data_IF_533315727060
#
_entry.id   IF_533315727060
#
_cell.length_a   1.000
_cell.length_b   1.000
_cell.length_c   1.000
_cell.angle_alpha   90.00
_cell.angle_beta   90.00
_cell.angle_gamma   90.00
#
_symmetry.space_group_name_H-M   'P 1'
#
loop_
_entity.id
_entity.type
_entity.pdbx_description
1 polymer ?
#
# COMPACT_ATOMS: atom_id res chain seq x y z
N UNK A 1 11.56 -9.83 27.41
CA UNK A 1 11.46 -11.08 26.16
C UNK A 1 10.95 -10.90 25.26
N UNK A 2 10.74 -10.47 24.13
CA UNK A 2 9.52 -11.11 23.22
C UNK A 2 9.55 -11.92 23.31
N UNK A 3 8.11 -12.37 23.38
CA UNK A 3 7.11 -13.82 23.38
C UNK A 3 6.92 -13.98 22.07
N UNK A 4 7.23 -14.84 21.85
CA UNK A 4 7.37 -15.97 20.28
C UNK A 4 5.24 -15.25 20.08
N UNK A 5 5.47 -14.38 19.02
CA UNK A 5 4.35 -14.43 18.36
C UNK A 5 4.09 -15.25 16.61
N UNK A 6 3.30 -16.21 16.89
CA UNK A 6 2.54 -17.17 15.94
C UNK A 6 2.30 -15.98 14.90
N UNK A 7 2.26 -16.13 13.68
CA UNK A 7 2.19 -15.13 12.54
C UNK A 7 2.47 -13.81 12.19
N UNK A 8 3.17 -13.44 13.37
CA UNK A 8 3.59 -11.85 13.15
C UNK A 8 2.83 -10.79 13.51
N UNK A 9 1.79 -11.55 13.91
CA UNK A 9 0.29 -10.17 14.03
C UNK A 9 0.60 -9.12 15.01
N UNK A 10 0.65 -8.05 14.48
CA UNK A 10 1.54 -6.69 15.39
C UNK A 10 2.91 -6.33 15.45
N UNK A 11 3.58 -7.19 14.12
CA UNK A 11 4.59 -7.02 14.57
C UNK A 11 5.25 -6.22 12.89
N UNK A 12 5.42 -5.15 13.14
CA UNK A 12 6.49 -4.45 11.81
C UNK A 12 7.24 -5.59 11.14
N UNK A 13 7.05 -6.00 9.99
CA UNK A 13 8.36 -6.71 9.32
C UNK A 13 9.02 -5.90 8.29
N UNK A 14 8.72 -4.84 7.68
CA UNK A 14 9.51 -4.06 7.01
C UNK A 14 8.97 -2.47 6.82
N UNK A 15 9.85 -1.44 6.25
CA UNK A 15 9.13 -0.03 6.10
C UNK A 15 8.79 -0.58 4.54
N UNK A 16 7.96 0.10 4.29
CA UNK A 16 7.38 0.38 2.49
C UNK A 16 6.61 1.46 2.07
N UNK A 17 7.50 1.92 1.07
CA UNK A 17 6.53 2.87 0.58
C UNK A 17 5.85 2.72 -0.67
N UNK A 18 5.53 1.68 -0.81
CA UNK A 18 4.57 1.38 -2.04
C UNK A 18 3.00 1.13 -1.70
N UNK A 19 2.77 1.04 -0.74
CA UNK A 19 1.28 1.23 0.07
C UNK A 19 1.38 1.20 1.25
N UNK A 20 -0.02 2.31 1.81
CA UNK A 20 -0.30 2.56 2.87
C UNK A 20 -1.74 1.92 3.35
N UNK A 21 -2.08 1.31 3.97
CA UNK A 21 -3.59 1.03 4.49
C UNK A 21 -4.19 1.45 5.98
N UNK A 22 -5.23 2.00 6.09
CA UNK A 22 -5.70 2.72 7.46
C UNK A 22 -6.92 1.72 7.22
N UNK A 23 -6.93 0.86 8.02
CA UNK A 23 -8.10 -0.18 8.31
C UNK A 23 -9.39 0.55 8.69
N UNK A 24 -9.40 1.36 9.81
CA UNK A 24 -10.06 1.82 10.46
C UNK A 24 -10.99 2.25 9.76
N UNK A 25 -10.69 3.46 8.89
CA UNK A 25 -11.15 4.14 8.02
C UNK A 25 -11.65 3.64 6.78
N UNK A 26 -11.00 2.11 6.19
CA UNK A 26 -11.46 1.47 4.88
C UNK A 26 -10.60 2.28 3.72
N UNK A 27 -9.05 2.92 4.09
CA UNK A 27 -8.46 3.36 3.05
C UNK A 27 -7.43 3.13 2.40
N UNK A 28 -7.15 2.57 1.58
CA UNK A 28 -5.95 1.99 0.62
C UNK A 28 -5.67 3.24 0.00
N UNK A 29 -4.03 3.04 0.09
CA UNK A 29 -3.69 4.20 -1.07
C UNK A 29 -2.21 3.36 -1.55
N UNK A 30 -1.88 3.38 -2.92
CA UNK A 30 -0.64 3.00 -3.45
C UNK A 30 0.04 4.86 -4.25
N UNK A 31 1.54 4.14 -3.49
CA UNK A 31 2.08 5.68 -3.87
C UNK A 31 2.01 6.82 -3.49
N UNK A 32 1.14 6.92 -2.40
CA UNK A 32 0.44 7.96 -1.91
C UNK A 32 -0.75 8.32 -2.52
N UNK A 33 -1.10 7.86 -3.35
CA UNK A 33 -2.81 8.08 -4.51
C UNK A 33 -3.86 7.24 -3.56
N UNK A 34 -4.91 7.57 -3.26
CA UNK A 34 -5.76 7.13 -2.81
C UNK A 34 -6.31 5.92 -4.20
N UNK A 35 -6.68 4.61 -3.63
CA UNK A 35 -7.10 3.65 -4.89
C UNK A 35 -8.59 3.93 -5.41
N UNK A 36 -9.15 4.84 -4.63
CA UNK A 36 -10.22 5.56 -5.53
C UNK A 36 -9.91 6.09 -6.83
N UNK A 37 -9.09 7.03 -6.43
CA UNK A 37 -8.55 8.14 -7.36
C UNK A 37 -7.98 7.78 -9.03
N UNK A 38 -6.98 6.25 -8.67
CA UNK A 38 -6.68 5.26 -9.34
C UNK A 38 -7.80 4.91 -10.15
N UNK A 39 -8.51 4.01 -9.53
CA UNK A 39 -9.84 3.69 -10.45
C UNK A 39 -10.77 4.46 -11.23
N UNK A 40 -10.77 5.93 -10.62
CA UNK A 40 -11.76 6.70 -11.31
C UNK A 40 -10.92 7.35 -12.47
N UNK A 41 -9.37 7.36 -11.97
CA UNK A 41 -8.70 8.65 -13.34
C UNK A 41 -7.20 7.70 -13.92
N UNK A 42 -7.11 6.07 -13.92
CA UNK A 42 -5.85 5.27 -14.10
C UNK A 42 -6.69 4.49 -15.10
N UNK A 43 -5.33 3.93 -15.10
CA UNK A 43 -5.33 2.21 -16.12
C UNK A 43 -4.61 1.40 -15.06
N UNK A 44 -5.07 0.34 -15.80
CA UNK A 44 -4.17 -0.97 -14.84
C UNK A 44 -2.54 -0.89 -15.04
N UNK A 45 -2.18 -0.40 -16.41
CA UNK A 45 -1.08 -0.33 -16.62
C UNK A 45 -0.26 0.68 -16.11
N UNK A 46 -0.81 2.08 -15.79
CA UNK A 46 0.04 3.10 -15.66
C UNK A 46 0.10 2.54 -14.02
N UNK A 47 -0.98 2.45 -13.30
CA UNK A 47 -1.02 1.69 -11.62
C UNK A 47 0.30 0.79 -11.60
N UNK A 48 0.27 -0.20 -12.65
CA UNK A 48 1.36 -0.83 -12.97
C UNK A 48 2.56 -0.54 -12.77
N UNK A 49 2.86 0.57 -13.41
CA UNK A 49 4.23 1.55 -13.65
C UNK A 49 4.29 2.18 -12.28
N UNK A 50 3.61 2.76 -11.64
CA UNK A 50 3.69 3.82 -10.76
C UNK A 50 3.69 2.55 -9.72
N UNK A 51 3.66 1.59 -9.20
CA UNK A 51 3.80 0.29 -8.00
C UNK A 51 5.54 0.23 -8.31
N UNK A 52 5.80 -0.06 -9.93
CA UNK A 52 7.23 -0.49 -10.06
C UNK A 52 8.17 0.58 -10.02
N UNK A 53 7.72 2.00 -10.53
CA UNK A 53 8.60 3.18 -10.45
C UNK A 53 8.72 4.39 -9.74
N UNK A 54 7.43 4.29 -8.96
CA UNK A 54 7.14 5.28 -8.16
C UNK A 54 6.72 6.18 -8.45
N UNK A 55 6.17 6.70 -9.44
CA UNK A 55 5.67 7.49 -10.41
C UNK A 55 4.85 7.48 -11.40
N UNK A 56 3.43 8.15 -11.57
CA UNK A 56 2.31 8.31 -13.12
C UNK A 56 3.46 8.15 -14.06
N UNK A 57 3.19 7.80 -15.18
CA UNK A 57 3.65 8.09 -16.48
C UNK A 57 2.84 9.10 -16.79
#
# INVERSE_FOLDING_TARGET
MKDYVPGLAGIPATESEISSIDGEKGILAYRGYSIKDLVDHSSFEETALLLMHGELP
#
